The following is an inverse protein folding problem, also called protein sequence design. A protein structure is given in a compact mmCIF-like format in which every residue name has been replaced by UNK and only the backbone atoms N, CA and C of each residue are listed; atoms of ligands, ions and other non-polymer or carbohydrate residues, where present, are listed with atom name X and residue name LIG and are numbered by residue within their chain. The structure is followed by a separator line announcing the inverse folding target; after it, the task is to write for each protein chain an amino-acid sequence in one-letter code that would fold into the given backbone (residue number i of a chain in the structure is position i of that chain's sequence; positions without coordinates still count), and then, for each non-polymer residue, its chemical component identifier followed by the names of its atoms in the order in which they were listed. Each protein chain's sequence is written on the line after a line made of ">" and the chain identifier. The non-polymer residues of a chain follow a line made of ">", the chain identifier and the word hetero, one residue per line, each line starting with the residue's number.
data_IF_255980986113
#
_entry.id   IF_255980986113
#
_cell.length_a   1.000
_cell.length_b   1.000
_cell.length_c   1.000
_cell.angle_alpha   90.00
_cell.angle_beta   90.00
_cell.angle_gamma   90.00
#
_symmetry.space_group_name_H-M   'P 1'
#
loop_
_entity.id
_entity.type
_entity.pdbx_description
1 polymer ?
#
# COMPACT_ATOMS: atom_id res chain seq x y z
N UNK A 1 23.90 1.83 -4.18
CA UNK A 1 23.26 1.05 -4.27
C UNK A 1 22.49 0.28 -5.54
N UNK A 2 22.68 -1.24 -5.97
CA UNK A 2 21.94 -1.19 -7.18
C UNK A 2 20.39 -1.76 -6.75
N UNK A 3 19.59 -1.05 -8.00
CA UNK A 3 18.25 -0.83 -8.32
C UNK A 3 18.06 -2.72 -7.51
N UNK A 4 16.93 -3.38 -7.42
CA UNK A 4 16.33 -4.34 -6.64
C UNK A 4 15.07 -4.23 -7.80
N UNK A 5 14.54 -5.31 -8.66
CA UNK A 5 13.43 -5.48 -9.04
C UNK A 5 12.37 -6.44 -8.35
N UNK A 6 11.55 -5.42 -8.23
CA UNK A 6 10.45 -6.81 -7.76
C UNK A 6 9.12 -6.50 -8.81
N UNK A 7 8.63 -8.01 -8.94
CA UNK A 7 7.39 -8.26 -9.75
C UNK A 7 6.27 -8.40 -9.05
N UNK A 8 5.26 -7.60 -9.79
CA UNK A 8 4.06 -7.88 -9.54
C UNK A 8 3.24 -8.46 -10.46
N UNK A 9 1.76 -9.11 -9.96
CA UNK A 9 0.87 -9.43 -10.53
C UNK A 9 -0.54 -8.77 -10.52
N UNK A 10 -1.41 -8.33 -11.26
CA UNK A 10 -2.53 -7.05 -11.54
C UNK A 10 -3.91 -8.04 -11.26
N UNK A 11 -4.21 -8.15 -10.06
CA UNK A 11 -5.34 -9.86 -9.60
C UNK A 11 -6.82 -9.01 -9.79
N UNK A 12 -6.83 -7.06 -9.96
CA UNK A 12 -8.14 -6.22 -10.64
C UNK A 12 -7.81 -5.36 -11.57
N UNK A 13 -8.42 -5.14 -12.66
CA UNK A 13 -8.23 -5.03 -13.97
C UNK A 13 -8.60 -3.05 -13.27
N UNK A 14 -9.02 -2.63 -11.89
CA UNK A 14 -8.94 -1.80 -11.66
C UNK A 14 -7.72 -1.26 -10.45
N UNK A 15 -7.04 -1.98 -10.27
CA UNK A 15 -5.95 -1.92 -9.61
C UNK A 15 -4.38 -1.19 -9.99
N UNK A 16 -3.79 0.11 -9.47
CA UNK A 16 -3.35 0.99 -9.68
C UNK A 16 -1.81 0.53 -9.26
N UNK A 17 -1.27 0.49 -10.34
CA UNK A 17 0.46 0.42 -10.09
C UNK A 17 1.61 1.06 -9.43
N UNK A 18 1.54 0.89 -8.20
CA UNK A 18 2.39 1.17 -6.87
C UNK A 18 3.24 2.45 -8.00
N UNK A 19 3.64 3.86 -7.40
CA UNK A 19 4.06 4.73 -8.36
C UNK A 19 4.70 5.82 -7.06
N UNK A 20 5.84 6.05 -7.14
CA UNK A 20 6.35 6.78 -6.49
C UNK A 20 5.71 8.44 -6.68
N UNK A 21 5.01 9.10 -5.47
CA UNK A 21 4.72 10.51 -5.97
C UNK A 21 5.36 11.85 -6.49
N UNK A 22 6.96 12.11 -6.29
CA UNK A 22 7.90 12.51 -6.46
C UNK A 22 9.15 12.11 -7.00
N UNK A 23 9.86 12.71 -7.99
CA UNK A 23 11.43 11.91 -7.75
C UNK A 23 12.20 11.37 -6.70
N UNK A 24 12.18 12.16 -5.63
CA UNK A 24 12.48 12.12 -4.11
C UNK A 24 11.71 11.02 -3.12
N UNK A 25 10.57 10.69 -3.64
CA UNK A 25 9.94 9.44 -2.60
C UNK A 25 10.82 8.32 -2.31
N UNK A 26 10.58 8.05 -1.09
CA UNK A 26 11.25 7.05 -0.40
C UNK A 26 10.36 5.70 -0.94
N UNK A 27 9.20 5.76 -0.74
CA UNK A 27 8.05 5.14 -1.42
C UNK A 27 7.10 4.98 -1.95
N UNK A 28 6.84 4.37 -2.82
CA UNK A 28 5.85 4.17 -3.31
C UNK A 28 4.48 3.97 -2.77
N UNK A 29 3.14 4.77 -3.38
CA UNK A 29 1.99 4.49 -2.92
C UNK A 29 0.78 3.17 -3.49
N UNK A 30 0.21 2.50 -2.83
CA UNK A 30 -0.45 1.48 -2.56
C UNK A 30 -1.86 2.46 -3.05
N UNK A 31 -2.75 1.85 -3.79
CA UNK A 31 -4.38 2.23 -3.46
C UNK A 31 -5.18 0.98 -3.14
N UNK A 32 -6.12 1.74 -2.84
CA UNK A 32 -7.30 0.94 -2.93
C UNK A 32 -8.46 0.40 -3.69
N UNK A 33 -8.71 -0.91 -4.09
CA UNK A 33 -9.63 -1.33 -5.22
C UNK A 33 -10.92 -1.34 -4.03
N UNK A 34 -12.51 -0.62 -4.65
CA UNK A 34 -13.26 -0.59 -3.81
C UNK A 34 -14.59 -0.81 -5.06
N UNK A 35 -15.38 -1.60 -5.01
CA UNK A 35 -16.56 -1.91 -5.55
C UNK A 35 -17.46 -0.61 -5.35
N UNK A 36 -17.80 -0.06 -3.74
CA UNK A 36 -17.98 1.65 -3.13
C UNK A 36 -17.13 1.89 -2.32
N UNK A 37 -17.71 3.37 -1.87
CA UNK A 37 -16.85 4.14 -0.91
C UNK A 37 -16.90 3.25 0.46
N UNK A 38 -16.00 3.08 1.35
CA UNK A 38 -16.11 2.56 2.54
C UNK A 38 -15.93 3.16 3.77
N UNK A 39 -16.87 3.06 4.45
CA UNK A 39 -16.67 4.44 5.96
C UNK A 39 -16.14 3.43 6.77
N UNK A 40 -15.66 3.65 7.35
CA UNK A 40 -15.01 3.38 8.51
C UNK A 40 -15.26 4.33 9.86
N UNK A 41 -15.91 3.85 10.92
CA UNK A 41 -16.52 4.25 12.11
C UNK A 41 -14.66 4.14 13.25
N UNK A 42 -15.05 4.88 13.98
CA UNK A 42 -14.24 5.03 14.73
C UNK A 42 -13.21 4.01 15.82
N UNK A 43 -12.12 3.40 15.44
CA UNK A 43 -11.82 2.14 15.96
C UNK A 43 -11.98 1.08 15.04
N UNK A 44 -12.79 0.97 14.20
CA UNK A 44 -13.10 0.06 13.76
C UNK A 44 -11.99 -0.41 12.34
N UNK A 45 -11.96 -1.82 11.61
CA UNK A 45 -10.96 -1.91 11.14
C UNK A 45 -11.08 -2.77 9.94
N UNK A 46 -10.53 -2.63 8.80
CA UNK A 46 -11.30 -3.50 7.85
C UNK A 46 -10.02 -4.29 6.58
N UNK A 47 -10.06 -5.16 6.22
CA UNK A 47 -9.20 -5.64 5.05
C UNK A 47 -9.20 -4.93 3.68
N UNK A 48 -8.37 -4.09 3.02
CA UNK A 48 -8.72 -3.10 1.88
C UNK A 48 -7.71 -3.32 1.13
N UNK A 49 -8.42 -4.24 0.00
CA UNK A 49 -7.74 -5.07 -1.19
C UNK A 49 -7.08 -4.10 -1.70
N UNK A 50 -5.87 -4.45 -2.59
CA UNK A 50 -5.07 -3.32 -3.63
C UNK A 50 -5.20 -4.01 -5.13
N UNK A 51 -5.41 -5.01 -4.63
CA UNK A 51 -5.65 -5.61 -5.97
C UNK A 51 -4.66 -6.19 -7.01
N UNK A 52 -3.29 -5.95 -6.27
CA UNK A 52 -2.19 -6.81 -6.38
C UNK A 52 -1.51 -7.80 -5.69
N UNK A 53 -0.57 -8.49 -6.67
CA UNK A 53 0.07 -9.12 -5.65
C UNK A 53 1.68 -8.83 -5.88
N UNK A 54 2.34 -9.52 -4.82
CA UNK A 54 4.36 -8.54 -5.44
C UNK A 54 5.03 -10.31 -5.10
N UNK A 55 5.94 -9.86 -5.86
CA UNK A 55 6.99 -11.46 -5.32
C UNK A 55 8.42 -10.43 -5.39
N UNK A 56 8.70 -10.70 -4.05
CA UNK A 56 10.59 -10.12 -4.03
C UNK A 56 11.44 -10.89 -4.29
N UNK A 57 12.34 -10.16 -4.72
CA UNK A 57 13.69 -10.52 -5.66
C UNK A 57 14.28 -11.67 -4.56
N UNK A 58 14.34 -12.11 -3.28
CA UNK A 58 14.87 -13.37 -2.31
C UNK A 58 14.35 -13.10 -0.88
N UNK A 59 14.95 -13.73 0.07
CA UNK A 59 14.27 -13.89 1.50
C UNK A 59 15.25 -12.79 2.11
N UNK A 60 16.14 -12.19 1.82
CA UNK A 60 17.18 -11.02 1.92
C UNK A 60 16.38 -10.01 2.17
N UNK A 61 15.42 -9.67 0.88
CA UNK A 61 14.05 -8.41 0.83
C UNK A 61 13.25 -8.41 1.58
N UNK A 62 12.45 -7.30 2.17
CA UNK A 62 11.15 -7.02 2.55
C UNK A 62 10.02 -5.59 2.31
N UNK A 63 9.27 -6.02 2.09
CA UNK A 63 8.35 -5.47 1.71
C UNK A 63 7.34 -4.92 3.11
N UNK A 64 7.71 -3.30 3.46
CA UNK A 64 6.73 -2.88 4.42
C UNK A 64 5.95 -1.94 3.73
N UNK A 65 4.57 -1.95 4.49
CA UNK A 65 3.80 -1.21 4.56
C UNK A 65 3.59 -0.26 5.64
N UNK A 66 3.65 1.15 5.31
CA UNK A 66 3.32 2.31 6.25
C UNK A 66 1.96 3.00 6.00
N UNK A 67 1.22 3.55 6.60
CA UNK A 67 0.29 4.75 6.72
C UNK A 67 0.57 5.98 6.21
N UNK A 68 -0.03 6.52 5.13
CA UNK A 68 0.09 7.79 4.64
C UNK A 68 0.02 8.92 5.72
N UNK A 69 1.01 9.53 6.13
CA UNK A 69 1.08 10.67 6.93
C UNK A 69 -0.16 11.57 7.05
N UNK A 70 -0.47 12.09 5.72
CA UNK A 70 -1.61 13.29 5.39
C UNK A 70 -3.21 12.35 5.81
N UNK A 71 -3.30 11.39 5.54
CA UNK A 71 -4.05 10.25 6.11
C UNK A 71 -3.97 9.94 7.57
N UNK A 72 -3.30 9.82 8.28
CA UNK A 72 -3.07 9.33 9.61
C UNK A 72 -3.42 10.60 10.64
N UNK A 73 -2.85 11.76 9.89
CA UNK A 73 -2.83 13.04 10.51
C UNK A 73 -4.39 13.79 10.57
N UNK A 74 -4.95 13.39 9.40
CA UNK A 74 -6.24 14.16 9.16
C UNK A 74 -7.51 13.62 9.43
N UNK A 75 -6.95 12.21 9.15
CA UNK A 75 -8.14 11.38 9.26
C UNK A 75 -8.16 10.42 10.25
N UNK A 76 -7.20 10.23 10.79
CA UNK A 76 -6.55 8.83 11.97
C UNK A 76 -6.51 7.72 11.40
N UNK A 77 -6.09 7.61 9.77
CA UNK A 77 -6.27 6.26 9.63
C UNK A 77 -4.70 5.39 9.82
N UNK A 78 -4.45 4.75 9.78
CA UNK A 78 -3.02 3.71 10.67
C UNK A 78 -3.42 2.21 10.10
N UNK A 79 -2.59 1.34 9.89
CA UNK A 79 -2.16 0.21 9.73
C UNK A 79 -2.58 -0.58 11.19
N UNK A 80 -3.52 -1.45 11.46
CA UNK A 80 -3.68 -1.84 12.50
C UNK A 80 -2.27 -2.72 13.49
N UNK A 81 -1.87 -3.44 12.34
CA UNK A 81 -0.41 -3.48 13.03
C UNK A 81 0.38 -3.08 13.07
N UNK A 82 -0.03 -1.34 13.02
CA UNK A 82 1.70 -0.61 12.97
C UNK A 82 2.28 -0.52 11.62
N UNK A 83 2.51 -1.67 11.29
CA UNK A 83 3.58 -1.85 9.87
C UNK A 83 3.09 -3.06 9.39
N UNK A 84 2.81 -2.80 7.58
CA UNK A 84 2.52 -4.19 7.46
C UNK A 84 3.43 -4.93 6.42
#
# INVERSE_FOLDING_TARGET
>A
MEPITVNYKVLDARAKVPAYATPGSAAADLCAVLDEPMTLEPMQRALVPTGLAIELPGPQCVALVYARSGLSIKHGLCMANGVG
#
